data_IF_314978632981
#
_entry.id   IF_314978632981
#
_cell.length_a   1.000
_cell.length_b   1.000
_cell.length_c   1.000
_cell.angle_alpha   90.00
_cell.angle_beta   90.00
_cell.angle_gamma   90.00
#
_symmetry.space_group_name_H-M   'P 1'
#
loop_
_entity.id
_entity.type
_entity.pdbx_description
1 polymer ?
#
# COMPACT_ATOMS: atom_id res chain seq x y z
N UNK A 1 -16.03 -24.27 -36.87
CA UNK A 1 -15.36 -23.01 -35.94
C UNK A 1 -16.24 -22.34 -35.12
N UNK A 2 -16.84 -22.66 -33.83
CA UNK A 2 -17.67 -21.68 -33.10
C UNK A 2 -16.78 -21.15 -32.31
N UNK A 3 -17.36 -19.66 -32.74
CA UNK A 3 -16.53 -18.80 -31.98
C UNK A 3 -17.17 -18.76 -30.36
N UNK A 4 -16.24 -19.10 -29.57
CA UNK A 4 -16.65 -18.78 -28.05
C UNK A 4 -16.75 -17.74 -27.65
N UNK A 5 -17.79 -16.88 -27.53
CA UNK A 5 -18.47 -15.76 -27.29
C UNK A 5 -17.77 -15.22 -25.58
N UNK A 6 -17.35 -13.98 -25.35
CA UNK A 6 -17.08 -13.77 -23.53
C UNK A 6 -17.90 -14.39 -23.05
N UNK A 7 -18.89 -14.12 -22.96
CA UNK A 7 -20.13 -14.51 -21.88
C UNK A 7 -20.33 -16.70 -22.24
N UNK A 8 -19.68 -17.08 -22.68
CA UNK A 8 -19.70 -18.77 -22.96
C UNK A 8 -19.55 -18.78 -21.70
N UNK A 9 -19.61 -19.79 -20.74
CA UNK A 9 -19.51 -20.59 -19.42
C UNK A 9 -18.26 -21.77 -20.32
N UNK A 10 -17.09 -21.82 -19.26
CA UNK A 10 -16.56 -22.75 -19.78
C UNK A 10 -15.92 -23.80 -18.16
N UNK A 11 -15.68 -24.85 -18.24
CA UNK A 11 -15.30 -25.54 -17.32
C UNK A 11 -13.67 -25.44 -17.45
N UNK A 12 -13.10 -25.58 -15.52
CA UNK A 12 -12.22 -25.87 -15.75
C UNK A 12 -11.64 -26.84 -15.00
N UNK A 13 -10.66 -28.07 -15.01
CA UNK A 13 -10.18 -28.84 -14.04
C UNK A 13 -8.64 -28.63 -13.65
N UNK A 14 -8.89 -28.18 -12.53
CA UNK A 14 -7.95 -27.49 -12.14
C UNK A 14 -7.29 -28.46 -10.49
N UNK A 15 -6.01 -29.34 -11.12
CA UNK A 15 -5.90 -30.46 -10.39
C UNK A 15 -7.04 -31.48 -9.95
N UNK A 16 -6.85 -31.22 -8.58
CA UNK A 16 -8.61 -32.22 -8.36
C UNK A 16 -9.85 -31.24 -8.40
N UNK A 17 -9.81 -30.13 -8.33
CA UNK A 17 -10.74 -29.53 -8.74
C UNK A 17 -11.44 -28.85 -9.72
N UNK A 18 -12.90 -27.99 -9.62
CA UNK A 18 -13.66 -27.81 -10.23
C UNK A 18 -13.90 -26.38 -10.70
N UNK A 19 -13.52 -25.38 -11.47
CA UNK A 19 -13.95 -23.95 -11.33
C UNK A 19 -15.11 -24.05 -13.08
N UNK A 20 -15.92 -22.92 -12.61
CA UNK A 20 -16.20 -22.14 -13.59
C UNK A 20 -16.41 -21.04 -13.78
N UNK A 21 -16.28 -20.42 -15.50
CA UNK A 21 -16.17 -18.98 -15.36
C UNK A 21 -16.54 -18.98 -16.88
N UNK A 22 -16.60 -17.51 -17.33
CA UNK A 22 -16.61 -17.15 -18.35
C UNK A 22 -15.49 -17.05 -19.22
N UNK A 23 -15.52 -17.45 -20.47
CA UNK A 23 -14.21 -16.90 -21.69
C UNK A 23 -13.48 -15.28 -21.34
N UNK A 24 -15.07 -14.45 -21.27
CA UNK A 24 -14.92 -12.83 -21.14
C UNK A 24 -13.44 -12.90 -20.09
N UNK A 25 -13.83 -13.34 -18.77
CA UNK A 25 -13.33 -13.39 -17.95
C UNK A 25 -11.41 -14.06 -17.69
N UNK A 26 -11.55 -15.30 -18.49
CA UNK A 26 -10.04 -15.73 -18.76
C UNK A 26 -9.35 -14.79 -20.01
N UNK A 27 -10.07 -14.02 -20.14
CA UNK A 27 -9.27 -13.50 -21.48
C UNK A 27 -9.27 -12.21 -21.24
N UNK A 28 -10.02 -11.30 -20.40
CA UNK A 28 -9.89 -9.76 -19.68
C UNK A 28 -8.38 -9.17 -19.59
N UNK A 29 -7.16 -10.29 -19.09
CA UNK A 29 -6.02 -9.46 -18.74
C UNK A 29 -5.04 -10.64 -19.95
N UNK A 30 -3.96 -10.16 -20.56
CA UNK A 30 -3.16 -11.16 -21.54
C UNK A 30 -2.53 -11.94 -20.78
N UNK A 31 -2.52 -13.34 -21.10
CA UNK A 31 -2.14 -14.15 -20.83
C UNK A 31 -1.91 -15.75 -21.69
N UNK A 32 -1.31 -16.53 -21.18
CA UNK A 32 -1.29 -17.60 -22.03
C UNK A 32 -2.53 -18.40 -22.00
N UNK A 33 -3.75 -18.47 -21.40
CA UNK A 33 -4.90 -18.57 -21.60
C UNK A 33 -5.65 -18.99 -22.78
N UNK A 34 -5.81 -17.43 -23.67
CA UNK A 34 -6.29 -17.49 -25.23
C UNK A 34 -5.70 -18.83 -25.83
N UNK A 35 -4.24 -18.88 -25.53
CA UNK A 35 -4.33 -20.40 -26.57
C UNK A 35 -4.32 -21.32 -26.10
N UNK A 36 -4.62 -22.10 -25.03
CA UNK A 36 -5.12 -23.16 -23.92
C UNK A 36 -6.82 -23.16 -24.27
N UNK A 37 -6.99 -21.89 -24.25
CA UNK A 37 -8.46 -22.08 -25.11
C UNK A 37 -8.99 -22.47 -26.35
N UNK A 38 -8.71 -21.98 -27.38
CA UNK A 38 -7.76 -22.47 -28.76
C UNK A 38 -7.95 -24.36 -28.74
N UNK A 39 -6.65 -24.39 -27.72
CA UNK A 39 -6.28 -26.31 -28.09
C UNK A 39 -7.89 -26.95 -27.84
N UNK A 40 -8.95 -26.17 -26.57
CA UNK A 40 -9.46 -27.10 -26.44
C UNK A 40 -10.84 -26.95 -27.54
N UNK A 41 -11.17 -25.83 -28.03
CA UNK A 41 -11.85 -25.82 -28.63
C UNK A 41 -11.88 -26.97 -30.36
N UNK A 42 -10.13 -26.59 -30.64
CA UNK A 42 -9.87 -27.51 -31.61
C UNK A 42 -9.65 -28.93 -31.25
N UNK A 43 -9.81 -29.17 -30.11
CA UNK A 43 -9.82 -30.86 -30.05
C UNK A 43 -11.70 -31.66 -29.39
N UNK A 44 -12.47 -30.47 -29.66
CA UNK A 44 -13.60 -30.29 -29.03
C UNK A 44 -13.80 -31.19 -27.73
N UNK A 45 -13.12 -30.70 -26.85
CA UNK A 45 -13.28 -30.79 -25.45
C UNK A 45 -13.83 -29.98 -24.99
N UNK A 46 -14.81 -30.28 -24.00
CA UNK A 46 -15.89 -29.56 -23.18
C UNK A 46 -15.34 -28.98 -21.83
N UNK A 47 -13.69 -29.12 -21.41
CA UNK A 47 -13.13 -28.56 -20.76
C UNK A 47 -11.69 -28.22 -20.47
N UNK A 48 -11.50 -27.28 -20.26
CA UNK A 48 -9.68 -26.72 -19.91
C UNK A 48 -9.31 -27.56 -18.39
N UNK A 49 -8.38 -28.46 -18.61
CA UNK A 49 -7.43 -28.94 -17.64
C UNK A 49 -6.40 -28.15 -17.39
N UNK A 50 -5.68 -27.44 -16.52
CA UNK A 50 -4.97 -26.78 -16.02
C UNK A 50 -3.77 -27.50 -14.85
N UNK A 51 -2.61 -28.12 -14.82
CA UNK A 51 -2.01 -28.86 -14.35
C UNK A 51 -1.06 -27.22 -13.28
N UNK A 52 -2.52 -27.16 -11.80
CA UNK A 52 -1.94 -25.91 -11.18
C UNK A 52 -2.81 -26.52 -9.82
N UNK A 53 -1.77 -25.27 -8.53
CA UNK A 53 -2.49 -25.73 -7.35
C UNK A 53 -4.27 -24.92 -7.44
N UNK A 54 -5.06 -25.57 -7.02
CA UNK A 54 -6.81 -25.35 -7.07
C UNK A 54 -6.37 -23.85 -6.22
N UNK A 55 -5.72 -23.98 -5.46
CA UNK A 55 -6.28 -22.98 -4.18
C UNK A 55 -5.15 -21.42 -4.61
N UNK A 56 -4.45 -21.17 -5.03
CA UNK A 56 -3.86 -20.22 -6.00
C UNK A 56 -4.04 -20.18 -6.82
N UNK A 57 -4.93 -20.90 -7.85
CA UNK A 57 -5.98 -20.43 -8.74
C UNK A 57 -7.02 -20.05 -8.55
N UNK A 58 -7.49 -20.41 -7.52
CA UNK A 58 -8.80 -19.03 -7.03
C UNK A 58 -8.39 -18.00 -7.43
N UNK A 59 -7.31 -17.45 -6.61
CA UNK A 59 -6.72 -16.17 -6.21
C UNK A 59 -6.58 -15.45 -7.95
N UNK A 60 -5.70 -16.31 -8.99
CA UNK A 60 -5.80 -16.00 -10.11
C UNK A 60 -7.45 -15.85 -11.10
N UNK A 61 -8.20 -16.91 -10.83
CA UNK A 61 -9.57 -16.51 -11.30
C UNK A 61 -10.06 -15.15 -10.99
N UNK A 62 -10.10 -15.07 -9.44
CA UNK A 62 -10.34 -13.50 -9.28
C UNK A 62 -9.83 -12.34 -9.76
N UNK A 63 -8.01 -12.47 -10.22
CA UNK A 63 -7.62 -11.51 -10.48
C UNK A 63 -7.97 -11.56 -12.46
N UNK A 64 -8.75 -12.20 -13.16
CA UNK A 64 -8.51 -12.51 -14.18
C UNK A 64 -9.78 -11.96 -14.31
N UNK A 65 -10.63 -11.94 -13.50
CA UNK A 65 -12.03 -11.26 -13.14
C UNK A 65 -11.92 -10.05 -13.21
N UNK A 66 -11.61 -9.36 -12.01
CA UNK A 66 -11.73 -7.65 -11.80
C UNK A 66 -10.37 -7.25 -11.92
N UNK A 67 -9.26 -7.75 -12.37
CA UNK A 67 -8.12 -6.60 -12.48
C UNK A 67 -6.92 -6.45 -11.18
N UNK A 68 -7.90 -7.10 -9.63
CA UNK A 68 -7.55 -6.98 -8.54
C UNK A 68 -7.69 -8.16 -7.66
N UNK A 69 -6.80 -8.33 -6.64
CA UNK A 69 -6.90 -9.07 -5.78
C UNK A 69 -6.82 -8.93 -4.09
N UNK A 70 -7.45 -9.09 -3.26
CA UNK A 70 -7.16 -8.62 -2.06
C UNK A 70 -6.32 -9.48 -1.49
N UNK A 71 -4.46 -9.42 -1.10
CA UNK A 71 -3.63 -9.85 -0.59
C UNK A 71 -3.64 -9.65 1.23
N UNK A 72 -3.27 -10.83 1.81
CA UNK A 72 -3.88 -11.04 3.47
C UNK A 72 -2.85 -9.43 3.60
N UNK A 73 -3.04 -9.15 4.69
CA UNK A 73 -2.49 -7.85 5.23
C UNK A 73 -1.17 -8.46 6.23
N UNK A 74 -0.98 -9.93 6.77
CA UNK A 74 -0.40 -10.03 7.61
C UNK A 74 0.82 -11.30 7.10
N UNK A 75 2.25 -11.24 7.62
CA UNK A 75 2.96 -11.71 7.01
C UNK A 75 3.20 -13.05 7.70
N UNK A 76 2.30 -13.61 8.10
CA UNK A 76 2.74 -14.92 8.76
C UNK A 76 3.16 -16.01 7.65
N UNK A 77 4.20 -17.32 8.17
CA UNK A 77 4.55 -17.94 6.98
C UNK A 77 3.82 -18.85 6.38
N UNK A 78 2.84 -19.13 6.50
CA UNK A 78 1.65 -19.76 5.66
C UNK A 78 1.15 -18.84 4.91
N UNK A 79 0.75 -17.49 4.68
CA UNK A 79 0.61 -16.49 3.67
C UNK A 79 1.59 -16.12 3.36
N UNK A 80 2.94 -16.67 3.17
CA UNK A 80 4.09 -16.01 2.30
C UNK A 80 4.10 -17.21 1.23
N UNK A 81 4.22 -18.38 1.61
CA UNK A 81 3.80 -19.76 1.13
C UNK A 81 2.86 -20.17 0.01
N UNK A 82 1.69 -19.76 0.72
CA UNK A 82 0.70 -19.33 -0.46
C UNK A 82 0.99 -18.60 -1.76
N UNK A 83 1.25 -16.53 -1.15
CA UNK A 83 1.67 -15.97 -2.31
C UNK A 83 2.93 -16.37 -3.38
N UNK A 84 3.97 -17.31 -2.90
CA UNK A 84 4.68 -17.90 -3.36
C UNK A 84 4.26 -18.90 -4.47
N UNK A 85 3.41 -19.50 -4.28
CA UNK A 85 2.59 -20.30 -5.03
C UNK A 85 1.38 -19.72 -6.05
N UNK A 86 0.88 -18.12 -6.08
CA UNK A 86 0.22 -17.50 -6.48
C UNK A 86 0.90 -17.01 -7.15
N UNK A 87 2.60 -16.76 -7.28
CA UNK A 87 3.47 -15.97 -8.22
C UNK A 87 3.72 -17.18 -9.17
N UNK A 88 4.18 -18.37 -8.70
CA UNK A 88 4.36 -19.23 -9.76
C UNK A 88 3.63 -19.68 -10.76
N UNK A 89 2.21 -19.60 -10.31
CA UNK A 89 0.86 -20.19 -11.08
C UNK A 89 0.74 -18.98 -11.73
N UNK A 90 1.17 -17.67 -11.52
CA UNK A 90 0.92 -16.63 -12.32
C UNK A 90 2.45 -16.63 -13.28
N UNK A 91 3.51 -16.89 -13.43
CA UNK A 91 4.18 -17.15 -14.08
C UNK A 91 4.02 -18.64 -15.33
N UNK A 92 3.66 -19.45 -14.47
CA UNK A 92 3.43 -20.46 -15.71
C UNK A 92 1.94 -20.38 -16.65
N UNK A 93 1.04 -19.52 -16.32
CA UNK A 93 0.23 -18.77 -17.23
C UNK A 93 0.39 -17.79 -18.00
N UNK A 94 1.67 -17.06 -17.64
CA UNK A 94 2.58 -16.05 -17.96
C UNK A 94 1.47 -14.73 -18.08
N UNK A 95 1.08 -14.34 -16.73
CA UNK A 95 0.06 -13.60 -15.77
C UNK A 95 1.36 -12.30 -15.19
N UNK A 96 2.09 -11.77 -16.34
CA UNK A 96 2.84 -10.76 -15.83
C UNK A 96 2.28 -9.37 -15.17
N UNK A 97 1.06 -8.97 -15.30
CA UNK A 97 0.35 -8.09 -14.65
C UNK A 97 0.16 -8.48 -13.18
N UNK A 98 -0.34 -9.45 -12.76
CA UNK A 98 -0.35 -10.21 -12.12
C UNK A 98 1.02 -10.43 -10.81
N UNK A 99 1.67 -11.12 -11.68
CA UNK A 99 3.27 -10.53 -10.64
C UNK A 99 3.56 -9.50 -10.52
N UNK A 100 3.26 -8.57 -11.54
CA UNK A 100 4.13 -6.96 -11.14
C UNK A 100 3.08 -6.34 -10.20
N UNK A 101 1.45 -6.60 -9.87
CA UNK A 101 0.50 -6.34 -8.55
C UNK A 101 1.30 -6.89 -7.60
N UNK A 102 1.30 -8.08 -7.24
CA UNK A 102 2.01 -8.63 -5.84
C UNK A 102 2.84 -8.11 -5.96
N UNK A 103 3.85 -7.95 -6.74
CA UNK A 103 5.60 -7.41 -6.06
C UNK A 103 4.99 -6.18 -5.64
N UNK A 104 4.77 -5.04 -6.49
CA UNK A 104 4.32 -3.75 -6.18
C UNK A 104 3.63 -3.29 -4.71
N UNK A 105 2.54 -3.95 -4.19
CA UNK A 105 1.94 -4.59 -3.07
C UNK A 105 2.94 -4.92 -1.52
N UNK A 106 3.85 -5.99 -2.37
CA UNK A 106 5.08 -5.96 -1.20
C UNK A 106 5.92 -4.89 -0.83
N UNK A 107 6.43 -4.53 -1.72
CA UNK A 107 7.02 -3.44 -1.38
C UNK A 107 6.18 -2.32 -0.78
N UNK A 108 5.02 -1.92 -1.09
CA UNK A 108 3.99 -1.19 -0.27
C UNK A 108 3.55 -1.49 0.94
N UNK A 109 3.85 -2.43 1.20
CA UNK A 109 3.59 -2.96 2.77
C UNK A 109 4.98 -2.88 3.65
N UNK A 110 6.00 -3.81 2.66
CA UNK A 110 7.63 -3.25 3.59
C UNK A 110 7.56 -1.76 3.72
N UNK A 111 7.49 -0.75 2.69
CA UNK A 111 7.41 0.37 2.87
C UNK A 111 6.82 0.90 4.21
N UNK A 112 5.65 0.32 4.39
CA UNK A 112 4.65 0.89 5.88
C UNK A 112 4.87 0.09 6.82
N UNK A 113 5.43 -1.14 6.86
CA UNK A 113 5.98 -1.38 8.16
C UNK A 113 7.90 -1.06 8.55
N UNK A 114 8.27 -0.45 7.66
CA UNK A 114 9.53 0.10 8.02
C UNK A 114 9.55 1.44 8.59
N UNK A 115 8.00 2.22 7.93
CA UNK A 115 8.03 3.36 8.31
C UNK A 115 6.72 3.20 9.71
N UNK A 116 6.08 2.33 10.18
CA UNK A 116 5.40 2.25 11.60
C UNK A 116 6.69 2.00 12.43
N UNK A 117 7.78 0.81 11.82
CA UNK A 117 8.86 1.18 13.00
C UNK A 117 9.83 2.13 13.61
N UNK A 118 9.56 2.81 12.76
CA UNK A 118 10.81 4.28 12.85
C UNK A 118 9.99 5.38 13.55
N UNK A 119 8.43 5.26 13.36
CA UNK A 119 7.39 6.20 14.37
C UNK A 119 7.10 5.57 15.58
N UNK A 120 7.41 3.87 15.73
CA UNK A 120 7.74 3.44 17.01
C UNK A 120 8.84 3.34 17.28
N UNK A 121 10.09 4.08 16.61
CA UNK A 121 11.38 4.15 17.09
C UNK A 121 11.31 5.67 17.68
N UNK A 122 10.30 6.40 17.61
CA UNK A 122 10.19 7.62 18.45
C UNK A 122 9.27 7.86 19.72
N UNK A 123 10.59 8.48 20.85
CA UNK A 123 9.62 8.60 22.00
C UNK A 123 9.51 10.22 22.59
N UNK A 124 9.14 10.63 23.37
CA UNK A 124 9.25 12.11 24.22
C UNK A 124 10.11 12.51 24.35
N UNK A 125 10.72 13.50 23.93
CA UNK A 125 11.82 13.81 24.73
C UNK A 125 13.36 13.83 23.57
N UNK A 126 12.68 13.00 22.37
CA UNK A 126 13.67 12.86 21.23
C UNK A 126 14.13 14.20 20.38
N UNK A 127 15.14 14.26 19.88
CA UNK A 127 15.05 15.18 19.11
C UNK A 127 15.04 14.86 17.68
N UNK A 128 14.46 15.98 16.77
CA UNK A 128 14.27 15.58 15.56
C UNK A 128 14.60 16.67 14.67
N UNK A 129 14.41 16.44 13.26
CA UNK A 129 14.91 17.32 11.74
C UNK A 129 13.69 16.90 10.81
N UNK A 130 13.44 17.95 9.64
CA UNK A 130 12.83 17.34 8.65
C UNK A 130 13.07 16.72 8.15
N UNK A 131 12.39 15.30 7.54
CA UNK A 131 13.25 13.94 6.83
C UNK A 131 13.12 14.37 5.63
N UNK A 132 12.14 15.19 4.71
CA UNK A 132 12.36 16.05 3.52
C UNK A 132 13.17 17.17 3.37
N UNK A 133 14.19 17.43 2.69
CA UNK A 133 14.73 18.84 2.45
C UNK A 133 13.96 19.50 1.28
N UNK A 134 12.79 18.64 0.80
CA UNK A 134 12.17 19.69 -0.28
C UNK A 134 11.03 19.96 0.76
N UNK A 135 10.35 19.02 1.63
CA UNK A 135 9.23 20.02 2.66
C UNK A 135 9.81 20.90 3.35
N UNK A 136 11.11 21.13 3.77
CA UNK A 136 12.49 22.30 4.38
C UNK A 136 12.23 23.47 3.30
N UNK A 137 12.67 22.98 2.21
CA UNK A 137 12.39 24.36 1.15
C UNK A 137 11.13 24.33 0.67
N UNK A 138 10.14 24.03 0.61
CA UNK A 138 9.03 23.97 0.50
C UNK A 138 8.23 25.10 2.05
N UNK A 139 9.03 25.12 3.27
CA UNK A 139 8.14 26.05 4.10
C UNK A 139 9.20 26.91 3.67
N UNK A 140 10.21 26.75 3.25
CA UNK A 140 10.83 28.53 2.66
C UNK A 140 10.33 29.39 1.90
N UNK A 141 9.05 28.53 1.04
CA UNK A 141 8.30 29.00 -0.07
C UNK A 141 6.48 29.50 0.31
N UNK A 142 6.54 30.72 -0.15
CA UNK A 142 5.13 31.32 0.59
C UNK A 142 3.80 30.76 -0.09
N UNK A 143 4.13 29.70 -0.56
CA UNK A 143 2.44 29.24 -1.02
C UNK A 143 1.98 28.14 -0.61
N UNK A 144 0.67 28.41 0.05
CA UNK A 144 -0.23 27.71 0.51
C UNK A 144 -0.10 26.38 -0.07
N UNK A 145 0.22 25.21 0.73
CA UNK A 145 0.29 24.02 0.75
C UNK A 145 -1.13 23.75 1.83
N UNK A 146 -1.94 22.53 0.79
CA UNK A 146 -2.83 21.58 1.57
C UNK A 146 -1.66 20.70 2.50
N UNK A 147 -0.81 21.13 2.99
CA UNK A 147 0.38 19.59 3.39
C UNK A 147 0.35 20.54 4.60
N UNK A 148 -0.49 20.19 5.65
CA UNK A 148 -0.60 21.32 6.90
C UNK A 148 -1.83 21.92 8.01
N UNK A 149 -1.97 21.19 8.89
CA UNK A 149 -3.41 21.05 9.49
C UNK A 149 -3.98 22.25 9.17
N UNK A 150 -4.90 22.44 8.70
CA UNK A 150 -5.85 23.72 8.55
C UNK A 150 -6.18 23.52 10.17
N UNK A 151 -5.82 24.53 11.38
CA UNK A 151 -6.31 24.35 12.58
C UNK A 151 -7.48 24.84 12.74
N UNK A 152 -8.43 25.47 11.72
CA UNK A 152 -9.76 25.77 11.73
C UNK A 152 -10.73 25.29 12.73
N UNK A 153 -10.54 24.02 12.50
CA UNK A 153 -11.70 22.67 12.89
C UNK A 153 -11.07 21.97 14.34
N UNK A 154 -9.13 21.98 14.06
CA UNK A 154 -8.44 21.50 14.88
C UNK A 154 -8.50 20.09 15.38
N UNK A 155 -8.99 19.21 13.93
CA UNK A 155 -8.85 18.01 14.15
C UNK A 155 -7.94 17.83 13.11
N UNK A 156 -7.22 16.57 13.62
CA UNK A 156 -6.10 15.70 13.01
C UNK A 156 -6.52 14.27 12.45
N UNK A 157 -6.49 14.54 10.67
CA UNK A 157 -7.12 13.42 10.04
C UNK A 157 -6.07 11.92 10.20
N UNK A 158 -4.48 12.63 10.29
CA UNK A 158 -3.22 11.39 10.24
C UNK A 158 -3.55 10.27 11.64
N UNK A 159 -4.13 11.50 12.80
CA UNK A 159 -3.97 10.53 13.78
C UNK A 159 -5.32 10.29 14.74
N UNK A 160 -6.35 10.71 13.72
CA UNK A 160 -7.74 11.03 14.07
C UNK A 160 -8.23 11.72 15.54
N UNK A 161 -7.88 12.60 15.88
CA UNK A 161 -7.69 13.45 17.38
C UNK A 161 -7.60 14.51 16.75
N UNK A 162 -8.48 15.47 18.05
CA UNK A 162 -8.53 16.97 18.41
C UNK A 162 -6.92 17.53 18.69
N UNK A 163 -6.24 18.16 18.25
CA UNK A 163 -5.22 18.92 18.13
C UNK A 163 -5.47 19.80 19.59
N UNK A 164 -4.46 19.66 20.60
CA UNK A 164 -4.61 20.57 21.53
C UNK A 164 -4.20 21.99 20.97
N UNK A 165 -5.10 22.80 22.02
CA UNK A 165 -5.15 24.32 22.56
C UNK A 165 -3.88 25.00 22.01
N UNK A 166 -2.63 24.48 22.79
CA UNK A 166 -1.37 24.76 22.66
C UNK A 166 -0.42 25.40 21.47
N UNK A 167 -0.95 24.19 20.15
CA UNK A 167 -0.75 24.00 19.13
C UNK A 167 -0.38 25.01 18.18
N UNK A 168 0.30 25.78 17.32
CA UNK A 168 0.45 26.42 16.87
C UNK A 168 0.41 26.05 15.35
N UNK A 169 -0.16 26.71 14.23
CA UNK A 169 0.01 26.11 13.22
C UNK A 169 1.29 26.63 12.67
N UNK A 170 1.90 25.21 11.36
CA UNK A 170 2.80 25.39 10.86
C UNK A 170 3.20 26.31 10.22
N UNK A 171 2.23 27.41 9.69
CA UNK A 171 2.57 28.38 8.72
C UNK A 171 2.09 30.12 9.37
N UNK A 172 1.77 30.24 10.63
CA UNK A 172 1.20 31.29 11.69
C UNK A 172 2.68 31.63 12.10
N UNK A 173 4.02 31.28 12.16
CA UNK A 173 4.87 31.42 13.24
C UNK A 173 6.25 32.03 11.79
N UNK A 174 6.81 32.84 12.29
CA UNK A 174 7.76 33.68 11.95
C UNK A 174 8.90 32.03 11.78
N UNK A 175 9.81 32.01 10.02
CA UNK A 175 10.31 31.36 9.85
C UNK A 175 11.29 30.98 10.45
N UNK A 176 12.12 32.09 11.28
CA UNK A 176 12.90 31.90 12.04
C UNK A 176 12.37 30.89 13.31
N UNK A 177 11.72 30.65 14.03
CA UNK A 177 10.75 30.02 14.77
C UNK A 177 11.00 28.29 14.74
N UNK A 178 11.41 27.91 13.85
CA UNK A 178 11.27 26.43 13.53
C UNK A 178 12.84 26.21 13.21
N UNK A 179 13.49 26.11 13.89
CA UNK A 179 14.68 25.32 13.50
C UNK A 179 15.00 24.01 12.90
N UNK A 180 15.93 23.71 12.38
CA UNK A 180 16.48 22.39 11.94
C UNK A 180 15.75 21.34 12.67
N UNK A 181 16.00 21.58 14.17
CA UNK A 181 16.22 20.86 15.54
C UNK A 181 14.79 20.83 15.72
N UNK A 182 14.18 20.05 15.95
CA UNK A 182 13.02 19.73 17.30
C UNK A 182 13.12 18.99 18.37
N UNK A 183 12.45 19.13 19.41
CA UNK A 183 12.34 18.00 20.55
C UNK A 183 10.58 17.47 20.37
N UNK A 184 10.23 16.32 20.94
CA UNK A 184 9.38 15.63 20.80
C UNK A 184 8.91 15.79 22.36
N UNK A 185 7.70 16.48 22.35
CA UNK A 185 7.04 16.61 23.60
C UNK A 185 6.21 15.84 24.17
N UNK A 186 5.29 15.33 23.15
CA UNK A 186 4.29 14.16 23.09
C UNK A 186 4.13 12.99 21.40
N UNK A 187 3.64 12.32 21.69
CA UNK A 187 3.38 11.26 20.91
C UNK A 187 1.38 11.65 20.84
N UNK A 188 0.98 11.60 19.73
CA UNK A 188 -0.83 12.12 20.03
C UNK A 188 -1.50 10.82 19.51
N UNK A 189 -2.74 10.50 19.90
CA UNK A 189 -3.19 9.72 19.34
C UNK A 189 -3.11 8.33 19.26
N UNK A 190 -3.44 7.81 18.07
CA UNK A 190 -2.26 6.36 17.51
C UNK A 190 -1.50 6.50 17.18
N UNK A 191 -0.28 7.34 17.79
CA UNK A 191 1.15 7.48 17.57
C UNK A 191 1.70 7.60 16.24
N UNK A 192 0.66 8.00 15.33
CA UNK A 192 1.10 8.92 13.87
C UNK A 192 1.30 10.46 14.13
N UNK A 193 1.01 10.79 14.98
CA UNK A 193 1.56 12.38 14.89
C UNK A 193 2.66 12.61 16.26
N UNK A 194 3.02 14.13 16.79
CA UNK A 194 3.71 14.37 17.56
C UNK A 194 3.19 16.10 17.86
N UNK A 195 3.26 15.95 19.19
CA UNK A 195 3.65 17.27 19.68
C UNK A 195 5.25 17.79 19.65
N UNK A 196 5.73 18.72 18.50
CA UNK A 196 7.35 19.07 18.80
C UNK A 196 7.25 20.73 18.95
N UNK A 197 8.08 20.64 20.02
CA UNK A 197 8.60 22.40 20.11
C UNK A 197 10.18 22.40 18.68
N UNK A 198 10.41 23.25 18.43
CA UNK A 198 11.33 23.88 17.79
C UNK A 198 12.12 25.15 18.34
N UNK A 199 13.21 25.16 18.64
CA UNK A 199 14.11 26.53 19.14
C UNK A 199 14.10 26.88 20.45
N UNK A 200 14.90 28.50 21.11
CA UNK A 200 13.82 28.46 21.45
C UNK A 200 12.42 29.25 21.91
N UNK A 201 11.65 28.87 21.25
CA UNK A 201 10.39 29.75 21.40
C UNK A 201 9.53 28.56 21.65
N UNK A 202 8.40 28.53 22.95
CA UNK A 202 7.61 27.44 23.74
C UNK A 202 6.54 27.01 22.51
N UNK A 203 6.52 27.67 21.21
CA UNK A 203 5.41 27.21 20.18
C UNK A 203 5.77 25.62 20.11
N UNK A 204 4.48 24.73 20.12
CA UNK A 204 3.93 23.32 19.94
C UNK A 204 3.67 23.25 18.69
N UNK A 205 3.90 22.86 17.79
CA UNK A 205 3.52 22.07 16.71
C UNK A 205 2.97 20.83 16.39
N UNK A 206 1.55 20.39 16.27
CA UNK A 206 1.05 19.29 16.01
C UNK A 206 1.43 18.70 14.54
N UNK A 207 2.58 17.39 14.11
CA UNK A 207 3.22 17.25 13.18
C UNK A 207 2.95 15.79 12.61
N UNK A 208 2.86 15.24 12.02
CA UNK A 208 3.10 14.06 11.26
C UNK A 208 4.44 13.27 11.72
N UNK A 209 4.26 12.36 12.48
CA UNK A 209 5.72 11.69 12.48
C UNK A 209 6.58 11.55 11.01
N UNK A 210 5.94 10.86 9.95
CA UNK A 210 6.21 10.74 8.69
C UNK A 210 6.80 11.72 8.38
N UNK A 211 6.58 13.09 8.77
CA UNK A 211 7.65 13.85 8.09
C UNK A 211 9.12 14.42 9.06
N UNK A 212 9.01 13.98 10.30
CA UNK A 212 10.48 14.34 10.99
C UNK A 212 11.50 12.79 10.93
N UNK A 213 12.70 13.15 11.03
CA UNK A 213 13.70 12.13 10.95
C UNK A 213 14.18 12.41 12.76
N UNK A 214 15.04 10.98 13.24
CA UNK A 214 14.69 11.19 14.81
C UNK A 214 16.54 11.44 14.37
N UNK A 215 16.92 12.26 15.33
CA UNK A 215 18.77 12.31 15.17
C UNK A 215 19.11 11.11 16.27
N UNK A 216 20.21 10.05 15.98
CA UNK A 216 20.57 9.88 16.42
C UNK A 216 22.07 10.33 17.37
N UNK A 217 21.98 10.39 18.48
CA UNK A 217 23.38 10.84 19.53
C UNK A 217 23.61 12.51 19.25
N UNK A 218 23.58 12.76 19.77
CA UNK A 218 24.56 14.10 20.69
C UNK A 218 24.43 13.79 22.29
#
# INVERSE_FOLDING_TARGET
>A
LQMLTRNHRIRLRVGSQHFETTIGSLTTVPSRIPRLLEQVNNNNDEELTLEADPEAFRVILNFLRDGEIDLPDERDEPENEWLEAVLREAERLDLTSLSEYVMSKRSAMEGEAEEEERRRAMRRGDRVVWRDINLRRMMHKETTLHVGLSLLDRWCAECESTVSEECSALFDRPRCEIEDCGRIREICGNGRCATVSFGFFRARFHLPLRWLQKIHGT
#
